data_IF_317609361441
#
_entry.id   IF_317609361441
#
_cell.length_a   1.000
_cell.length_b   1.000
_cell.length_c   1.000
_cell.angle_alpha   90.00
_cell.angle_beta   90.00
_cell.angle_gamma   90.00
#
_symmetry.space_group_name_H-M   'P 1'
#
loop_
_entity.id
_entity.type
_entity.pdbx_description
1 polymer ?
#
# COMPACT_ATOMS: atom_id res chain seq x y z
N UNK A 1 21.02 -62.78 -45.01
CA UNK A 1 21.67 -61.73 -43.75
C UNK A 1 20.50 -60.72 -43.77
N UNK A 2 19.84 -60.68 -45.65
CA UNK A 2 18.79 -59.44 -44.98
C UNK A 2 17.25 -59.57 -44.11
N UNK A 3 17.04 -60.65 -44.25
CA UNK A 3 15.79 -61.70 -43.16
C UNK A 3 15.90 -61.25 -41.37
N UNK A 4 17.79 -61.90 -41.24
CA UNK A 4 17.77 -61.75 -39.64
C UNK A 4 17.56 -60.12 -39.11
N UNK A 5 18.28 -59.22 -40.08
CA UNK A 5 18.30 -58.06 -39.80
C UNK A 5 16.82 -57.09 -39.48
N UNK A 6 16.09 -57.83 -40.34
CA UNK A 6 14.28 -57.37 -40.40
C UNK A 6 14.33 -58.02 -38.84
N UNK A 7 14.07 -59.56 -39.12
CA UNK A 7 13.80 -59.77 -36.94
C UNK A 7 14.39 -58.86 -36.37
N UNK A 8 15.79 -58.51 -35.87
CA UNK A 8 16.76 -57.90 -34.92
C UNK A 8 15.67 -56.61 -34.85
N UNK A 9 16.05 -55.78 -36.19
CA UNK A 9 14.53 -54.43 -35.89
C UNK A 9 13.62 -54.52 -35.73
N UNK A 10 12.42 -55.56 -36.17
CA UNK A 10 11.39 -55.73 -35.36
C UNK A 10 11.26 -56.41 -33.77
N UNK A 11 12.45 -57.01 -33.38
CA UNK A 11 12.67 -56.83 -31.76
C UNK A 11 13.13 -56.18 -31.15
N UNK A 12 13.79 -55.21 -31.37
CA UNK A 12 14.34 -54.01 -30.97
C UNK A 12 13.28 -52.88 -30.44
N UNK A 13 12.19 -52.76 -31.93
CA UNK A 13 10.94 -51.87 -31.86
C UNK A 13 10.16 -52.30 -30.82
N UNK A 14 9.69 -53.45 -30.99
CA UNK A 14 8.59 -54.30 -30.14
C UNK A 14 9.56 -54.16 -28.55
N UNK A 15 10.75 -54.46 -28.38
CA UNK A 15 10.86 -53.79 -26.90
C UNK A 15 10.91 -52.09 -26.69
N UNK A 16 11.15 -51.24 -27.29
CA UNK A 16 11.26 -49.63 -27.24
C UNK A 16 9.47 -49.47 -26.86
N UNK A 17 8.66 -50.04 -27.85
CA UNK A 17 7.63 -49.37 -27.65
C UNK A 17 6.91 -50.15 -26.31
N UNK A 18 7.63 -51.47 -25.52
CA UNK A 18 7.20 -52.03 -24.05
C UNK A 18 7.67 -51.28 -22.97
N UNK A 19 8.78 -50.76 -23.16
CA UNK A 19 9.42 -49.83 -21.90
C UNK A 19 8.64 -48.66 -22.23
N UNK A 20 8.17 -47.90 -23.50
CA UNK A 20 7.35 -46.38 -23.21
C UNK A 20 6.20 -46.84 -22.92
N UNK A 21 5.36 -48.04 -22.67
CA UNK A 21 4.37 -48.36 -22.61
C UNK A 21 4.05 -48.66 -21.05
N UNK A 22 5.18 -49.35 -20.05
CA UNK A 22 5.57 -49.36 -18.66
C UNK A 22 5.70 -47.67 -18.25
N UNK A 23 6.72 -47.28 -19.01
CA UNK A 23 6.60 -45.31 -18.21
C UNK A 23 5.85 -44.56 -18.52
N UNK A 24 5.13 -44.61 -19.41
CA UNK A 24 3.67 -43.64 -19.31
C UNK A 24 2.72 -44.36 -18.29
N UNK A 25 2.61 -45.90 -17.83
CA UNK A 25 2.22 -46.29 -17.10
C UNK A 25 2.52 -46.07 -15.82
N UNK A 26 3.85 -45.78 -15.82
CA UNK A 26 4.32 -45.76 -14.29
C UNK A 26 4.16 -43.76 -14.26
N UNK A 27 4.27 -43.34 -15.10
CA UNK A 27 3.79 -41.82 -14.93
C UNK A 27 2.34 -41.62 -14.44
N UNK A 28 1.52 -42.41 -15.25
CA UNK A 28 -0.03 -42.07 -14.75
C UNK A 28 0.00 -42.59 -13.25
N UNK A 29 -0.05 -43.59 -12.33
CA UNK A 29 0.66 -44.00 -11.29
C UNK A 29 0.87 -43.01 -10.56
N UNK A 30 2.20 -42.44 -10.88
CA UNK A 30 2.37 -41.36 -10.10
C UNK A 30 2.33 -39.83 -9.98
N UNK A 31 1.18 -39.87 -10.73
CA UNK A 31 0.09 -38.68 -11.19
C UNK A 31 -0.88 -38.67 -10.00
N UNK A 32 -1.37 -40.49 -9.83
CA UNK A 32 -2.32 -40.24 -9.37
C UNK A 32 -2.38 -40.63 -7.78
N UNK A 33 -1.03 -41.00 -7.57
CA UNK A 33 -0.54 -40.97 -6.18
C UNK A 33 0.01 -39.59 -5.51
N UNK A 34 0.00 -38.67 -6.64
CA UNK A 34 0.59 -37.50 -5.96
C UNK A 34 -0.46 -36.83 -5.54
N UNK A 35 -2.37 -36.86 -6.44
CA UNK A 35 -2.95 -36.19 -6.10
C UNK A 35 -3.82 -36.66 -5.33
N UNK A 36 -3.74 -37.86 -4.50
CA UNK A 36 -4.43 -38.72 -3.84
C UNK A 36 -3.59 -37.93 -2.28
N UNK A 37 -2.38 -38.40 -2.42
CA UNK A 37 -1.74 -37.31 -1.21
C UNK A 37 -1.48 -36.25 -0.97
N UNK A 38 -2.07 -35.22 -2.11
CA UNK A 38 -2.30 -33.76 -2.30
C UNK A 38 -3.89 -33.79 -1.59
N UNK A 39 -4.73 -34.68 -1.84
CA UNK A 39 -5.94 -34.69 -1.14
C UNK A 39 -5.99 -35.28 0.51
N UNK A 40 -5.14 -36.44 0.97
CA UNK A 40 -4.86 -36.53 2.31
C UNK A 40 -3.94 -35.47 2.76
N UNK A 41 -3.34 -34.70 2.23
CA UNK A 41 -2.69 -33.40 2.73
C UNK A 41 -3.67 -32.16 3.48
N UNK A 42 -4.66 -32.02 2.28
CA UNK A 42 -5.69 -30.64 2.85
C UNK A 42 -6.50 -31.50 3.78
N UNK A 43 -6.84 -32.47 3.96
CA UNK A 43 -7.91 -33.29 4.93
C UNK A 43 -7.16 -33.23 5.96
N UNK A 44 -6.49 -33.42 6.38
CA UNK A 44 -5.58 -33.45 7.31
C UNK A 44 -4.96 -32.20 8.32
N UNK A 45 -4.70 -31.27 7.05
CA UNK A 45 -4.25 -29.82 7.80
C UNK A 45 -5.31 -28.66 7.73
N UNK A 46 -7.12 -28.83 7.14
CA UNK A 46 -8.19 -28.74 7.35
C UNK A 46 -8.34 -27.80 8.15
N UNK A 47 -8.72 -28.83 9.12
CA UNK A 47 -8.68 -29.03 10.77
C UNK A 47 -8.28 -28.44 11.19
N UNK A 48 -6.15 -27.98 11.34
CA UNK A 48 -5.87 -27.58 12.08
C UNK A 48 -5.99 -26.12 11.43
N UNK A 49 -6.32 -25.66 10.18
CA UNK A 49 -6.24 -24.44 9.76
C UNK A 49 -7.63 -23.46 10.44
N UNK A 50 -8.14 -24.71 10.47
CA UNK A 50 -9.47 -24.41 10.74
C UNK A 50 -9.02 -23.35 12.36
N UNK A 51 -8.83 -24.83 13.29
CA UNK A 51 -8.27 -24.66 14.95
C UNK A 51 -7.56 -22.93 14.91
N UNK A 52 -6.36 -23.35 14.40
CA UNK A 52 -5.67 -21.71 13.86
C UNK A 52 -6.68 -20.53 13.76
N UNK A 53 -7.56 -20.51 12.69
CA UNK A 53 -8.92 -19.47 12.42
C UNK A 53 -9.57 -19.45 13.39
N UNK A 54 -10.32 -20.66 13.72
CA UNK A 54 -10.96 -20.27 15.23
C UNK A 54 -10.25 -19.68 16.50
N UNK A 55 -9.19 -19.89 16.70
CA UNK A 55 -8.15 -19.21 17.93
C UNK A 55 -7.75 -17.73 17.20
N UNK A 56 -7.84 -17.66 16.21
CA UNK A 56 -7.48 -16.18 15.78
C UNK A 56 -8.83 -15.41 15.82
N UNK A 57 -10.18 -15.93 15.58
CA UNK A 57 -11.04 -15.26 15.95
C UNK A 57 -11.60 -14.99 17.50
N UNK A 58 -11.22 -16.18 18.30
CA UNK A 58 -11.26 -16.17 19.66
C UNK A 58 -9.95 -15.35 19.86
N UNK A 59 -9.09 -14.84 19.82
CA UNK A 59 -7.82 -14.23 20.70
C UNK A 59 -8.37 -12.72 20.04
N UNK A 60 -9.14 -12.61 18.64
CA UNK A 60 -9.78 -10.97 17.98
C UNK A 60 -10.59 -10.29 18.97
N UNK A 61 -11.36 -11.82 19.62
CA UNK A 61 -12.91 -11.33 19.91
C UNK A 61 -12.50 -10.85 21.64
N UNK A 62 -11.65 -11.45 22.19
CA UNK A 62 -11.18 -11.92 23.68
C UNK A 62 -10.11 -10.09 23.78
N UNK A 63 -9.59 -10.14 22.86
CA UNK A 63 -8.90 -8.42 22.45
C UNK A 63 -9.93 -7.36 22.25
N UNK A 64 -10.80 -7.83 21.68
CA UNK A 64 -11.81 -6.87 21.19
C UNK A 64 -12.46 -6.53 23.23
N UNK A 65 -12.82 -7.36 23.28
CA UNK A 65 -13.95 -7.26 25.13
C UNK A 65 -13.01 -6.57 25.89
N UNK A 66 -11.47 -6.97 25.96
CA UNK A 66 -10.55 -5.98 26.87
C UNK A 66 -10.13 -5.16 26.10
N UNK A 67 -9.91 -4.58 25.02
CA UNK A 67 -9.74 -3.44 24.46
C UNK A 67 -11.15 -2.58 24.33
N UNK A 68 -12.06 -2.81 24.32
CA UNK A 68 -13.57 -2.23 24.43
C UNK A 68 -14.03 -1.82 25.97
N UNK A 69 -13.30 -2.64 27.19
CA UNK A 69 -13.79 -2.11 28.78
C UNK A 69 -12.20 -1.38 28.86
N UNK A 70 -11.65 -1.41 28.71
CA UNK A 70 -10.03 -0.10 28.90
C UNK A 70 -10.42 0.71 28.24
N UNK A 71 -10.91 0.82 27.14
CA UNK A 71 -10.98 2.36 26.52
C UNK A 71 -12.51 2.69 27.27
N UNK A 72 -13.56 2.38 27.67
CA UNK A 72 -14.76 2.67 28.41
C UNK A 72 -14.01 3.40 29.76
N UNK A 73 -12.92 2.59 30.25
CA UNK A 73 -12.55 3.52 31.45
C UNK A 73 -11.66 4.46 31.62
N UNK A 74 -11.30 4.72 30.37
CA UNK A 74 -10.58 5.45 29.49
C UNK A 74 -11.16 6.95 29.27
N UNK A 75 -12.01 7.30 29.02
CA UNK A 75 -12.96 7.95 28.52
C UNK A 75 -14.32 8.05 29.28
N UNK A 76 -14.70 7.51 30.38
CA UNK A 76 -16.07 7.38 31.10
C UNK A 76 -16.38 9.07 32.00
N UNK A 77 -14.97 9.94 31.64
CA UNK A 77 -15.52 10.95 32.27
C UNK A 77 -15.66 12.30 31.49
N UNK A 78 -15.28 12.22 30.34
CA UNK A 78 -15.49 13.74 29.46
C UNK A 78 -16.51 13.19 28.11
N UNK A 79 -18.06 13.04 28.57
CA UNK A 79 -19.00 13.07 27.58
C UNK A 79 -19.44 14.11 27.23
N UNK A 80 -19.17 15.13 27.21
CA UNK A 80 -19.79 16.57 26.18
C UNK A 80 -18.90 17.03 25.37
N UNK A 81 -18.56 16.34 23.92
CA UNK A 81 -18.22 17.57 22.86
C UNK A 81 -18.84 16.75 21.78
N UNK A 82 -20.46 17.38 21.51
CA UNK A 82 -20.75 17.47 20.54
C UNK A 82 -19.98 17.93 19.00
N UNK A 83 -18.87 17.37 18.73
CA UNK A 83 -18.24 17.71 17.72
C UNK A 83 -18.90 17.02 16.27
N UNK A 84 -19.64 17.57 15.68
CA UNK A 84 -19.40 17.28 13.92
C UNK A 84 -17.96 17.71 13.45
N UNK A 85 -17.76 17.19 13.44
CA UNK A 85 -16.09 16.93 12.69
C UNK A 85 -16.62 17.18 11.62
N UNK A 86 -16.73 18.62 11.33
CA UNK A 86 -16.38 18.80 9.51
C UNK A 86 -14.91 18.44 8.58
N UNK A 87 -15.34 17.45 7.41
CA UNK A 87 -14.14 17.14 6.70
C UNK A 87 -13.07 18.12 6.64
N UNK A 88 -13.39 19.51 6.93
CA UNK A 88 -12.25 21.09 6.97
C UNK A 88 -11.21 20.48 7.74
N UNK A 89 -11.11 19.82 8.90
CA UNK A 89 -10.26 19.49 10.09
C UNK A 89 -9.56 18.41 9.67
N UNK A 90 -10.10 17.59 8.96
CA UNK A 90 -9.35 16.14 8.69
C UNK A 90 -7.77 16.11 8.12
N UNK A 91 -7.49 17.54 7.51
CA UNK A 91 -6.28 17.89 6.77
C UNK A 91 -5.37 19.31 7.13
N UNK A 92 -6.34 19.52 7.95
CA UNK A 92 -5.59 21.08 8.76
C UNK A 92 -4.13 20.39 9.35
N UNK A 93 -3.59 19.54 9.52
CA UNK A 93 -2.25 19.08 10.35
C UNK A 93 -1.28 18.50 8.44
N UNK A 94 -1.75 18.61 7.93
CA UNK A 94 -1.43 18.30 6.44
C UNK A 94 -1.10 19.24 5.64
N UNK A 95 -2.39 20.39 5.60
CA UNK A 95 -1.76 21.71 4.75
C UNK A 95 -1.13 22.65 5.30
N UNK A 96 -1.23 22.40 6.98
CA UNK A 96 0.15 23.11 7.88
C UNK A 96 1.22 22.47 8.19
N UNK A 97 1.92 22.30 7.38
CA UNK A 97 2.84 21.71 6.91
C UNK A 97 4.36 22.73 7.36
N UNK A 98 4.33 23.33 8.64
CA UNK A 98 5.30 24.21 8.66
C UNK A 98 6.79 23.94 8.76
N UNK A 99 7.05 22.80 8.91
CA UNK A 99 8.47 22.11 8.96
C UNK A 99 9.03 22.02 7.61
N UNK A 100 8.61 22.63 6.73
CA UNK A 100 8.79 22.61 5.47
C UNK A 100 9.49 23.69 4.85
N UNK A 101 10.78 23.97 4.33
CA UNK A 101 11.35 25.25 4.41
C UNK A 101 10.33 25.91 3.12
N UNK A 102 10.05 27.21 3.25
CA UNK A 102 9.43 28.07 2.16
C UNK A 102 9.66 27.84 0.49
N UNK A 103 10.81 27.40 0.76
CA UNK A 103 11.86 27.40 -0.54
C UNK A 103 12.67 25.75 -1.04
N UNK A 104 10.90 25.02 -1.35
CA UNK A 104 11.27 24.11 -1.95
C UNK A 104 11.88 23.82 -3.48
N UNK A 105 13.03 23.62 -3.48
CA UNK A 105 14.04 23.70 -5.04
C UNK A 105 12.72 22.52 -5.87
N UNK A 106 12.89 22.80 -6.95
CA UNK A 106 12.66 22.23 -8.15
C UNK A 106 13.47 21.69 -8.90
N UNK A 107 13.74 20.44 -8.43
CA UNK A 107 15.00 19.69 -9.76
C UNK A 107 14.81 19.51 -10.82
N UNK A 108 15.18 19.09 -11.88
CA UNK A 108 15.33 19.14 -13.11
C UNK A 108 15.48 17.54 -13.33
N UNK A 109 14.33 16.75 -14.12
CA UNK A 109 14.27 15.03 -14.46
C UNK A 109 16.07 15.21 -14.67
N UNK A 110 16.76 16.31 -15.27
CA UNK A 110 18.38 14.71 -15.51
C UNK A 110 19.06 15.01 -13.97
N UNK A 111 19.09 16.27 -13.82
CA UNK A 111 19.40 16.09 -11.79
C UNK A 111 18.77 14.88 -11.12
N UNK A 112 17.63 14.79 -11.17
CA UNK A 112 17.06 13.56 -10.56
C UNK A 112 17.71 12.34 -10.79
N UNK A 113 17.74 11.80 -12.56
CA UNK A 113 18.49 11.33 -13.05
C UNK A 113 19.50 10.50 -12.38
N UNK A 114 20.49 11.79 -12.30
CA UNK A 114 22.24 11.62 -11.45
C UNK A 114 21.80 11.27 -9.97
N UNK A 115 20.87 12.10 -9.23
CA UNK A 115 20.69 11.31 -7.71
C UNK A 115 20.45 9.72 -7.29
N UNK A 116 19.51 9.34 -8.75
CA UNK A 116 19.39 8.10 -8.64
C UNK A 116 20.47 7.26 -8.79
N UNK A 117 21.12 7.28 -10.00
CA UNK A 117 22.42 6.87 -10.58
C UNK A 117 23.46 6.93 -9.11
N UNK A 118 23.54 8.00 -8.78
CA UNK A 118 24.90 8.33 -7.45
C UNK A 118 24.55 7.45 -6.20
N UNK A 119 22.71 7.90 -5.61
CA UNK A 119 22.68 6.39 -5.05
C UNK A 119 22.42 4.90 -5.33
N UNK A 120 22.70 4.44 -6.75
CA UNK A 120 22.15 3.34 -7.09
C UNK A 120 20.71 2.83 -6.88
N UNK A 121 19.93 3.82 -6.70
CA UNK A 121 18.72 3.47 -6.60
C UNK A 121 17.59 3.58 -8.14
N UNK A 122 17.40 2.07 -8.32
CA UNK A 122 16.98 1.62 -9.65
C UNK A 122 15.95 0.71 -9.39
N UNK A 123 14.79 0.63 -9.77
CA UNK A 123 13.48 -0.21 -9.80
C UNK A 123 13.46 -1.89 -10.12
N UNK A 124 15.23 -2.16 -10.59
CA UNK A 124 14.92 -3.27 -10.76
C UNK A 124 15.78 -3.96 -9.87
N UNK A 125 16.82 -3.24 -8.99
CA UNK A 125 17.27 -3.37 -7.82
C UNK A 125 16.17 -3.89 -6.48
N UNK A 126 15.16 -2.97 -6.74
CA UNK A 126 14.07 -2.81 -5.57
C UNK A 126 13.30 -4.18 -6.07
N UNK A 127 12.89 -4.55 -7.39
CA UNK A 127 12.41 -5.81 -7.67
C UNK A 127 12.61 -7.03 -7.29
N UNK A 128 14.18 -7.27 -6.64
CA UNK A 128 15.19 -8.18 -6.38
C UNK A 128 14.85 -8.11 -5.12
N UNK A 129 15.54 -7.33 -4.19
CA UNK A 129 15.95 -6.91 -3.07
C UNK A 129 14.26 -6.22 -2.18
N UNK A 130 13.42 -6.02 -2.62
CA UNK A 130 12.43 -5.51 -1.88
C UNK A 130 12.65 -4.29 -1.03
N UNK A 131 14.02 -3.76 -1.14
CA UNK A 131 14.57 -2.60 -0.49
C UNK A 131 14.50 -1.11 -1.55
N UNK A 132 13.99 -0.29 -0.76
CA UNK A 132 13.34 1.13 -1.32
C UNK A 132 14.65 2.26 -0.63
N UNK A 133 15.29 2.84 -1.65
CA UNK A 133 16.49 4.02 -1.11
C UNK A 133 15.22 5.05 -0.64
N UNK A 134 15.98 5.32 0.63
CA UNK A 134 14.78 6.72 1.56
C UNK A 134 15.28 8.24 0.31
N UNK A 135 15.03 8.41 -0.53
CA UNK A 135 15.32 9.38 -1.84
C UNK A 135 14.17 10.00 -1.62
N UNK A 136 13.55 10.69 -0.86
CA UNK A 136 12.13 11.95 -1.33
C UNK A 136 12.37 13.15 -1.83
N UNK A 137 11.69 13.23 -2.67
CA UNK A 137 11.57 14.43 -3.32
C UNK A 137 10.17 15.37 -3.07
N UNK A 138 10.04 16.45 -2.86
CA UNK A 138 9.29 17.40 -2.56
C UNK A 138 8.18 17.56 -3.67
N UNK A 139 8.95 17.58 -5.08
CA UNK A 139 8.18 17.88 -6.35
C UNK A 139 8.52 17.37 -7.07
N UNK A 140 7.70 17.00 -8.37
CA UNK A 140 7.63 16.83 -9.57
C UNK A 140 8.40 17.26 -10.36
N UNK A 141 9.39 16.89 -11.27
CA UNK A 141 10.59 17.67 -12.09
C UNK A 141 8.90 17.89 -13.37
N UNK A 142 9.30 19.57 -13.58
CA UNK A 142 8.51 19.61 -14.49
C UNK A 142 8.92 19.59 -16.20
N UNK A 143 9.84 18.81 -16.47
CA UNK A 143 10.45 18.22 -17.54
C UNK A 143 9.64 17.00 -17.94
N UNK A 144 9.20 16.37 -16.85
CA UNK A 144 8.41 14.85 -17.03
C UNK A 144 7.46 14.89 -18.17
N UNK A 145 6.30 15.82 -18.24
CA UNK A 145 5.86 15.97 -19.69
C UNK A 145 6.77 16.20 -20.73
N UNK A 146 7.98 16.22 -20.70
CA UNK A 146 8.86 16.44 -22.28
C UNK A 146 9.24 15.02 -22.37
N UNK A 147 9.07 14.16 -21.32
CA UNK A 147 9.98 12.89 -21.42
C UNK A 147 9.13 12.02 -22.73
N UNK A 148 9.46 11.51 -24.39
CA UNK A 148 8.82 10.97 -25.26
C UNK A 148 9.17 9.72 -24.69
N UNK A 149 10.19 9.14 -24.35
CA UNK A 149 10.00 7.65 -24.26
C UNK A 149 9.11 7.74 -22.84
N UNK A 150 8.25 7.08 -23.11
CA UNK A 150 6.94 6.31 -22.32
C UNK A 150 7.77 5.82 -20.60
N UNK A 151 8.71 4.48 -21.44
CA UNK A 151 9.03 3.73 -20.39
C UNK A 151 9.96 4.42 -19.39
N UNK A 152 10.89 5.57 -19.65
CA UNK A 152 11.63 6.13 -19.00
C UNK A 152 10.62 7.14 -17.80
N UNK A 153 9.84 7.77 -18.96
CA UNK A 153 9.03 8.98 -17.95
C UNK A 153 8.09 8.21 -16.78
N UNK A 154 7.73 6.92 -16.70
CA UNK A 154 6.77 6.06 -15.75
C UNK A 154 7.65 5.04 -14.62
N UNK A 155 9.25 4.91 -15.68
CA UNK A 155 10.27 4.74 -14.21
C UNK A 155 10.45 5.70 -13.52
N UNK A 156 10.68 7.26 -13.91
CA UNK A 156 10.94 7.87 -13.07
C UNK A 156 9.78 8.33 -11.97
N UNK A 157 8.83 8.44 -12.88
CA UNK A 157 7.48 8.19 -11.94
C UNK A 157 7.47 7.81 -10.88
N UNK A 158 7.62 6.10 -10.61
CA UNK A 158 7.99 5.41 -10.14
C UNK A 158 8.58 5.14 -9.12
N UNK A 159 9.86 6.04 -9.77
CA UNK A 159 11.27 6.47 -8.47
C UNK A 159 10.89 6.96 -7.91
N UNK A 160 9.64 8.33 -8.05
CA UNK A 160 9.89 9.54 -7.61
C UNK A 160 8.79 9.64 -6.11
N UNK A 161 7.60 8.53 -6.44
CA UNK A 161 6.26 8.52 -5.30
C UNK A 161 6.39 7.12 -4.96
N UNK A 162 7.60 6.15 -5.15
CA UNK A 162 7.61 4.71 -4.41
C UNK A 162 8.05 5.04 -2.75
N UNK A 163 9.30 5.99 -2.82
CA UNK A 163 9.67 6.16 -1.20
C UNK A 163 9.03 6.75 -0.49
N UNK A 164 7.57 7.64 -1.15
CA UNK A 164 7.12 8.24 -0.30
C UNK A 164 5.52 7.48 0.00
N UNK A 165 5.41 6.40 -0.93
CA UNK A 165 3.87 5.44 -0.18
C UNK A 165 4.79 4.43 1.18
N UNK A 166 6.44 4.04 1.00
CA UNK A 166 6.91 3.76 1.64
C UNK A 166 7.06 4.09 2.89
N UNK A 167 7.86 5.58 3.19
CA UNK A 167 7.81 6.26 4.11
C UNK A 167 6.37 6.40 4.86
N UNK A 168 5.57 6.70 3.86
CA UNK A 168 4.18 7.00 4.95
C UNK A 168 3.54 5.49 5.59
N UNK A 169 3.88 4.86 5.12
CA UNK A 169 3.58 2.96 6.00
C UNK A 169 4.08 2.57 6.73
N UNK A 170 5.67 3.51 6.74
CA UNK A 170 6.76 3.46 7.83
C UNK A 170 5.77 4.20 9.15
N UNK A 171 5.40 5.01 9.04
CA UNK A 171 5.35 6.31 9.88
C UNK A 171 3.46 5.33 10.61
N UNK A 172 2.98 4.76 9.61
CA UNK A 172 1.25 4.06 9.36
C UNK A 172 1.78 2.77 11.13
N UNK A 173 3.35 1.89 10.60
CA UNK A 173 3.40 0.92 11.24
C UNK A 173 4.09 1.55 12.42
N UNK A 174 4.20 2.00 12.99
CA UNK A 174 4.98 2.79 14.07
C UNK A 174 3.59 3.49 14.72
N UNK A 175 2.81 3.99 13.94
CA UNK A 175 1.25 4.64 14.94
C UNK A 175 0.98 3.55 15.42
N UNK A 176 0.69 2.29 14.73
CA UNK A 176 -0.14 1.04 15.23
C UNK A 176 0.37 0.67 16.26
N UNK A 177 2.13 0.44 15.68
CA UNK A 177 2.76 -0.01 16.78
C UNK A 177 2.48 0.89 18.53
N UNK A 178 2.50 1.91 18.57
CA UNK A 178 2.25 2.81 19.49
C UNK A 178 0.49 2.57 19.87
N UNK A 179 0.28 2.18 19.15
CA UNK A 179 -1.78 2.30 18.87
C UNK A 179 -1.85 1.16 20.32
N UNK A 180 -1.12 -0.23 19.92
CA UNK A 180 -1.32 -1.58 20.66
C UNK A 180 -0.75 -1.36 21.75
N UNK A 181 0.46 -1.08 21.82
CA UNK A 181 1.19 -0.07 23.31
C UNK A 181 0.27 0.51 24.07
N UNK A 182 -0.56 1.10 23.69
CA UNK A 182 -1.07 2.34 24.55
C UNK A 182 -2.32 1.40 25.17
N UNK A 183 -3.38 0.38 24.63
CA UNK A 183 -4.39 -0.34 24.46
C UNK A 183 -4.02 -1.65 25.93
N UNK A 184 -3.03 -1.97 25.86
CA UNK A 184 -2.62 -3.08 26.26
C UNK A 184 -1.53 -2.91 27.54
N UNK A 185 -2.44 -1.46 27.76
CA UNK A 185 -1.55 -0.99 29.11
C UNK A 185 -3.50 -0.88 30.22
N UNK A 186 -3.33 -1.08 31.21
CA UNK A 186 -4.20 -0.72 32.93
C UNK A 186 -4.82 0.83 32.49
N UNK A 187 -3.76 1.24 32.62
CA UNK A 187 -3.51 2.87 32.60
C UNK A 187 -2.76 3.45 32.01
N UNK A 188 -3.13 5.01 31.53
CA UNK A 188 -2.75 5.42 30.25
C UNK A 188 -2.76 6.67 30.43
N UNK A 189 -1.03 7.39 30.10
CA UNK A 189 -0.67 8.73 30.83
C UNK A 189 -1.92 10.03 29.96
N UNK A 190 -1.99 10.96 30.48
CA UNK A 190 -2.61 12.17 29.77
C UNK A 190 -2.54 12.08 28.27
N UNK A 191 -0.83 12.16 27.99
CA UNK A 191 -0.09 12.09 26.85
C UNK A 191 -0.69 11.07 26.08
N UNK A 192 -0.87 9.74 26.30
CA UNK A 192 -1.14 9.33 25.45
C UNK A 192 -2.71 9.12 24.92
N UNK A 193 -3.46 9.93 26.13
CA UNK A 193 -4.79 9.40 25.75
C UNK A 193 -5.12 10.92 24.93
N UNK A 194 -4.03 12.05 24.99
CA UNK A 194 -4.24 12.88 23.92
C UNK A 194 -3.67 12.62 22.42
N UNK A 195 -2.85 11.64 22.38
CA UNK A 195 -2.22 11.08 21.24
C UNK A 195 -3.63 9.91 20.44
N UNK A 196 -3.81 9.55 21.28
CA UNK A 196 -5.20 9.05 21.01
C UNK A 196 -6.07 9.69 20.35
N UNK A 197 -6.68 10.54 20.72
CA UNK A 197 -7.73 11.70 20.67
C UNK A 197 -7.30 12.00 19.40
N UNK A 198 -5.77 12.66 19.24
CA UNK A 198 -5.48 13.05 17.65
C UNK A 198 -5.61 11.98 16.96
N UNK A 199 -5.66 10.58 16.78
CA UNK A 199 -5.54 9.54 16.00
C UNK A 199 -6.98 9.57 15.26
N UNK A 200 -7.40 9.58 16.00
CA UNK A 200 -9.00 9.58 16.22
C UNK A 200 -9.89 10.56 15.13
N UNK A 201 -9.20 11.60 15.32
CA UNK A 201 -9.60 13.23 14.73
C UNK A 201 -8.85 12.76 13.37
N UNK A 202 -7.48 12.47 13.35
CA UNK A 202 -6.51 12.44 12.12
C UNK A 202 -7.38 11.37 10.97
N UNK A 203 -7.72 10.20 11.71
CA UNK A 203 -8.20 8.76 11.25
C UNK A 203 -9.93 9.01 10.78
N UNK A 204 -10.74 10.07 11.16
CA UNK A 204 -11.56 10.66 10.79
C UNK A 204 -12.94 9.74 11.39
N UNK A 205 -12.48 9.46 12.88
CA UNK A 205 -13.21 8.02 13.61
C UNK A 205 -14.24 9.31 14.55
N UNK A 206 -15.34 9.58 14.12
CA UNK A 206 -16.04 10.64 15.09
C UNK A 206 -16.55 9.87 16.68
N UNK A 207 -16.98 8.71 16.18
CA UNK A 207 -17.33 8.14 17.61
C UNK A 207 -16.55 7.19 18.72
N UNK A 208 -15.23 7.73 18.53
CA UNK A 208 -14.17 6.81 19.06
C UNK A 208 -13.99 5.53 18.77
N UNK A 209 -14.68 5.24 18.05
CA UNK A 209 -14.53 3.61 17.90
C UNK A 209 -12.97 2.88 17.41
N UNK A 210 -12.38 2.28 18.06
CA UNK A 210 -11.23 1.56 18.45
C UNK A 210 -11.35 0.60 16.91
N UNK A 211 -12.22 0.15 17.08
CA UNK A 211 -12.10 -0.90 15.81
C UNK A 211 -12.06 -0.53 14.48
N UNK A 212 -12.77 0.53 14.34
CA UNK A 212 -12.87 1.50 12.93
C UNK A 212 -11.52 2.25 13.35
N UNK A 213 -10.69 2.55 13.93
CA UNK A 213 -9.54 3.47 14.27
C UNK A 213 -8.06 1.94 13.99
N UNK A 214 -8.35 0.97 14.23
CA UNK A 214 -7.51 0.08 13.63
C UNK A 214 -7.40 -0.45 12.26
N UNK A 215 -8.99 -0.68 11.81
CA UNK A 215 -9.07 -1.02 10.18
C UNK A 215 -8.25 -0.07 9.49
N UNK A 216 -8.78 1.52 9.64
CA UNK A 216 -8.35 2.93 8.87
C UNK A 216 -7.03 3.53 8.94
N UNK A 217 -5.93 2.75 10.74
CA UNK A 217 -4.56 2.97 10.71
C UNK A 217 -4.01 1.75 10.01
N UNK A 218 -3.91 1.23 8.61
CA UNK A 218 -3.55 0.34 7.87
C UNK A 218 -2.50 1.06 6.95
N UNK A 219 -1.29 -0.02 6.22
CA UNK A 219 -0.82 0.35 5.30
C UNK A 219 -1.38 0.43 3.90
N UNK A 220 -0.94 1.22 3.53
CA UNK A 220 -1.45 1.19 1.49
C UNK A 220 -1.00 0.55 0.78
N UNK A 221 -1.75 -0.30 0.12
CA UNK A 221 -1.03 -1.41 -0.55
C UNK A 221 -0.73 -0.51 -2.17
N UNK A 222 0.84 -0.52 -1.89
CA UNK A 222 1.82 0.42 -2.75
C UNK A 222 1.59 0.44 -4.09
N UNK A 223 1.09 -0.94 -4.69
CA UNK A 223 0.96 -0.73 -5.80
C UNK A 223 -0.14 -0.37 -6.08
N UNK A 224 -1.35 -0.66 -5.35
CA UNK A 224 -2.44 0.50 -5.60
C UNK A 224 -2.50 2.10 -5.59
N UNK A 225 -1.49 2.46 -4.39
CA UNK A 225 -1.09 3.60 -4.28
C UNK A 225 -0.48 4.51 -5.88
N UNK A 226 0.45 3.87 -5.62
CA UNK A 226 1.16 3.81 -7.25
C UNK A 226 0.27 4.03 -8.97
N UNK A 227 -0.36 2.48 -8.74
CA UNK A 227 -1.04 2.92 -9.87
C UNK A 227 -2.53 3.90 -10.04
N UNK A 228 -3.07 4.39 -8.51
CA UNK A 228 -3.89 5.04 -9.26
C UNK A 228 -2.95 6.58 -9.27
N UNK A 229 -1.73 6.95 -8.41
CA UNK A 229 -1.50 8.59 -8.57
C UNK A 229 -0.58 8.42 -10.03
N UNK A 230 -0.48 7.55 -11.20
CA UNK A 230 -0.35 7.17 -12.17
C UNK A 230 -1.31 7.79 -12.85
N UNK A 231 -2.64 6.63 -12.90
CA UNK A 231 -4.09 7.36 -13.45
C UNK A 231 -4.18 8.60 -13.62
N UNK A 232 -4.41 9.52 -12.44
CA UNK A 232 -4.86 10.65 -11.69
C UNK A 232 -3.98 11.43 -12.36
N UNK A 233 -2.84 11.04 -12.42
CA UNK A 233 -1.85 12.79 -12.98
C UNK A 233 -1.43 12.10 -14.21
N UNK A 234 -1.94 11.04 -15.09
CA UNK A 234 -1.22 10.99 -16.31
C UNK A 234 0.53 10.63 -16.01
N UNK A 235 0.60 9.91 -15.40
CA UNK A 235 1.88 9.80 -15.13
C UNK A 235 2.93 10.96 -14.48
N UNK A 236 1.99 11.92 -13.62
CA UNK A 236 2.50 12.88 -13.55
C UNK A 236 2.42 14.33 -14.30
N UNK A 237 2.35 14.29 -15.49
CA UNK A 237 1.56 14.86 -16.30
C UNK A 237 1.12 16.35 -16.47
N UNK A 238 -0.19 15.99 -14.99
CA UNK A 238 -1.13 16.53 -15.35
C UNK A 238 -0.46 17.86 -14.77
N UNK A 239 -1.16 19.42 -14.79
CA UNK A 239 -1.26 20.60 -14.37
C UNK A 239 -1.58 20.65 -12.81
N UNK A 240 -2.29 19.41 -12.29
CA UNK A 240 -2.42 19.59 -10.73
C UNK A 240 -1.45 18.95 -10.32
N UNK A 241 -0.44 17.47 -10.92
CA UNK A 241 0.27 17.24 -10.28
C UNK A 241 1.29 18.12 -10.01
N UNK A 242 1.78 19.00 -11.34
CA UNK A 242 3.25 19.82 -11.59
C UNK A 242 2.79 20.77 -10.70
N UNK A 243 1.94 21.56 -10.71
CA UNK A 243 1.42 23.15 -10.08
C UNK A 243 0.14 23.00 -8.20
N UNK A 244 0.08 21.85 -8.18
CA UNK A 244 -0.69 21.44 -6.94
C UNK A 244 -0.39 20.29 -6.33
N UNK A 245 0.61 19.94 -6.68
CA UNK A 245 1.25 18.42 -6.08
C UNK A 245 0.12 17.49 -5.66
N UNK A 246 -0.82 17.68 -6.19
CA UNK A 246 -2.07 16.99 -5.83
C UNK A 246 -1.85 15.27 -7.07
N UNK A 247 -1.74 14.30 -6.31
CA UNK A 247 -1.53 13.18 -6.92
C UNK A 247 -2.47 12.23 -6.93
N UNK A 248 -3.58 12.30 -6.32
CA UNK A 248 -4.92 11.32 -6.22
C UNK A 248 -6.13 12.39 -6.40
N UNK A 249 -6.05 13.40 -7.06
CA UNK A 249 -7.23 14.38 -7.10
C UNK A 249 -8.24 14.73 -5.94
N UNK A 250 -7.97 14.60 -4.75
CA UNK A 250 -8.67 15.42 -3.58
C UNK A 250 -9.07 16.33 -4.14
N UNK A 251 -10.63 16.49 -3.44
CA UNK A 251 -11.33 17.53 -3.77
C UNK A 251 -11.12 19.03 -2.56
N UNK A 252 -11.14 19.75 -2.69
CA UNK A 252 -11.51 20.93 -1.34
C UNK A 252 -12.61 21.95 -1.61
N UNK A 253 -13.35 22.21 -0.66
CA UNK A 253 -14.48 23.15 -0.99
C UNK A 253 -13.92 24.92 -0.12
N UNK A 254 -12.90 24.61 1.14
CA UNK A 254 -12.10 25.38 1.20
C UNK A 254 -10.64 25.41 1.11
N UNK A 255 -9.75 26.39 1.47
CA UNK A 255 -8.74 26.53 1.53
C UNK A 255 -8.01 26.69 -0.18
N UNK A 256 -7.08 26.52 0.10
CA UNK A 256 -5.84 26.48 -1.36
C UNK A 256 -6.03 25.49 -2.32
N UNK A 257 -6.60 25.89 -3.15
CA UNK A 257 -6.53 24.55 -4.49
C UNK A 257 -6.86 25.13 -6.20
N UNK A 258 -6.80 24.18 -7.15
CA UNK A 258 -6.56 24.57 -8.73
C UNK A 258 -7.74 24.48 -9.12
N UNK A 259 -8.21 25.67 -9.38
CA UNK A 259 -9.63 24.91 -10.17
C UNK A 259 -9.65 24.16 -11.80
N UNK A 260 -10.46 23.24 -11.98
CA UNK A 260 -10.51 22.83 -13.76
C UNK A 260 -10.46 23.51 -14.59
N UNK A 261 -9.58 23.83 -15.70
CA UNK A 261 -9.56 25.12 -17.07
C UNK A 261 -11.34 25.39 -17.36
N UNK A 262 -12.13 24.02 -17.46
CA UNK A 262 -13.38 24.37 -17.84
C UNK A 262 -13.98 24.60 -16.55
N UNK A 263 -13.83 24.78 -15.35
CA UNK A 263 -15.10 24.59 -14.42
C UNK A 263 -15.50 26.09 -14.59
N UNK A 264 -16.92 26.03 -14.63
CA UNK A 264 -17.79 26.93 -14.39
C UNK A 264 -18.04 28.52 -13.38
N UNK A 265 -17.70 29.60 -13.52
CA UNK A 265 -17.67 30.11 -12.73
C UNK A 265 -18.32 30.07 -11.45
N UNK A 266 -19.46 29.64 -11.17
CA UNK A 266 -20.10 28.92 -10.05
C UNK A 266 -19.27 27.74 -9.52
N UNK A 267 -18.34 27.19 -9.75
CA UNK A 267 -17.87 26.26 -9.36
C UNK A 267 -17.33 25.90 -7.80
N UNK A 268 -17.66 25.84 -6.87
CA UNK A 268 -17.04 26.48 -5.46
C UNK A 268 -15.83 24.76 -5.01
N UNK A 269 -15.81 23.43 -5.90
CA UNK A 269 -14.72 22.80 -5.39
C UNK A 269 -13.75 22.61 -6.35
N UNK A 270 -12.35 22.38 -5.69
CA UNK A 270 -11.33 22.53 -6.33
C UNK A 270 -10.44 21.62 -5.82
N UNK A 271 -9.53 21.12 -6.66
CA UNK A 271 -8.36 20.07 -6.32
C UNK A 271 -7.48 20.54 -5.24
N UNK A 272 -7.48 19.82 -4.58
CA UNK A 272 -6.62 20.20 -3.31
C UNK A 272 -4.93 20.85 -3.65
N UNK A 273 -4.58 21.52 -3.37
CA UNK A 273 -3.08 21.97 -3.04
C UNK A 273 -2.34 21.63 -2.38
N UNK A 274 -1.27 20.59 -2.36
CA UNK A 274 -0.41 20.34 -1.11
C UNK A 274 1.28 20.87 -1.85
N UNK A 275 1.90 21.79 -0.50
CA UNK A 275 2.92 21.92 -0.59
C UNK A 275 4.56 21.11 -0.89
N UNK A 276 3.89 19.99 -0.77
CA UNK A 276 5.02 18.86 -1.07
C UNK A 276 4.38 17.49 -1.62
N UNK A 277 4.66 16.63 -2.54
CA UNK A 277 3.98 15.33 -2.50
C UNK A 277 3.70 14.38 -0.73
N UNK A 278 4.45 14.33 -0.35
CA UNK A 278 4.32 13.84 0.57
C UNK A 278 3.02 13.79 1.28
N UNK A 279 2.82 15.40 1.67
CA UNK A 279 1.27 15.61 1.71
C UNK A 279 0.42 15.38 1.09
N UNK A 280 0.52 14.99 -0.06
CA UNK A 280 -0.64 14.18 -0.93
C UNK A 280 -0.62 12.79 -0.47
N UNK A 281 0.27 12.03 -0.76
CA UNK A 281 0.13 10.78 -0.10
C UNK A 281 0.04 10.96 1.10
N UNK A 282 0.06 11.23 2.01
CA UNK A 282 -0.30 11.65 3.83
C UNK A 282 -1.80 11.94 3.28
N UNK A 283 -2.70 12.80 2.58
CA UNK A 283 -3.91 12.96 2.42
C UNK A 283 -4.62 11.67 1.66
N UNK A 284 -4.02 11.11 0.89
CA UNK A 284 -5.00 9.76 0.21
C UNK A 284 -4.62 8.85 1.39
N UNK A 285 -3.91 8.63 2.47
CA UNK A 285 -3.88 7.34 3.27
C UNK A 285 -5.26 7.99 4.24
N UNK A 286 -5.32 8.98 4.09
CA UNK A 286 -6.18 9.74 5.05
C UNK A 286 -7.93 9.21 4.57
N UNK A 287 -8.18 9.52 3.24
CA UNK A 287 -9.15 9.11 1.92
C UNK A 287 -9.58 7.19 2.00
N UNK A 288 -8.76 6.62 2.54
CA UNK A 288 -8.76 5.14 2.47
C UNK A 288 -9.61 5.06 3.43
#
# INVERSE_FOLDING_TARGET
>A
ISEIQKFLRKKKFNLIKKNNSEIKSLGSLLRTFISSLIIILVFFISPKINEFQKQRVLFSKDFENNSKNNFKKVFEKDSNLDTKLNNQYLFEDILAFDDLPNDSVRLSAATIAELFESTKYNLNEVRKTKLVKPVSLSLLPNEIKKIENVKKRKNLFIQIILPLVIKENQNIRLDRKKLFSILNKSKNSRAQKNWLESKFKQYGVVNKDLLTLKMRMDEIPVSMAIAQAAKETGWGTSRFALEGNALFGQWTWSGEGLKPIDAEDNTTHKVMKFKVLQASVKAYQRNL
#
